data_IF_671031014398
#
_entry.id   IF_671031014398
#
_cell.length_a   1.000
_cell.length_b   1.000
_cell.length_c   1.000
_cell.angle_alpha   90.00
_cell.angle_beta   90.00
_cell.angle_gamma   90.00
#
_symmetry.space_group_name_H-M   'P 1'
#
loop_
_entity.id
_entity.type
_entity.pdbx_description
1 polymer ?
#
# COMPACT_ATOMS: atom_id res chain seq x y z
N UNK A 1 -13.75 -16.27 -12.28
CA UNK A 1 -13.66 -15.41 -12.96
C UNK A 1 -13.62 -13.65 -12.79
N UNK A 2 -12.11 -13.75 -13.74
CA UNK A 2 -11.54 -11.94 -13.28
C UNK A 2 -11.95 -11.58 -14.75
N UNK A 3 -12.68 -10.76 -13.30
CA UNK A 3 -13.20 -9.30 -13.94
C UNK A 3 -11.94 -8.52 -14.31
N UNK A 4 -12.46 -8.39 -15.96
CA UNK A 4 -11.17 -6.91 -16.26
C UNK A 4 -11.84 -5.83 -16.13
N UNK A 5 -10.62 -5.21 -15.48
CA UNK A 5 -11.01 -3.35 -15.00
C UNK A 5 -11.42 -3.08 -16.05
N UNK A 6 -12.09 -2.03 -16.40
CA UNK A 6 -12.57 -0.85 -17.02
C UNK A 6 -12.10 0.43 -17.07
N UNK A 7 -11.63 1.04 -17.80
CA UNK A 7 -11.02 2.38 -17.83
C UNK A 7 -11.85 3.07 -16.90
N UNK A 8 -13.20 3.16 -17.34
CA UNK A 8 -13.92 3.63 -16.43
C UNK A 8 -13.83 3.46 -15.03
N UNK A 9 -13.98 2.72 -14.21
CA UNK A 9 -13.85 2.26 -13.16
C UNK A 9 -11.99 3.05 -12.55
N UNK A 10 -11.12 2.73 -13.14
CA UNK A 10 -10.16 3.90 -13.09
C UNK A 10 -10.76 5.19 -12.93
N UNK A 11 -11.31 5.86 -13.57
CA UNK A 11 -11.34 7.33 -13.56
C UNK A 11 -12.75 7.70 -12.58
N UNK A 12 -13.72 6.52 -13.16
CA UNK A 12 -14.43 6.67 -11.93
C UNK A 12 -14.68 6.60 -10.12
N UNK A 13 -13.75 5.58 -9.73
CA UNK A 13 -13.17 4.92 -8.53
C UNK A 13 -12.36 4.87 -8.10
N UNK A 14 -10.90 4.66 -9.22
CA UNK A 14 -10.04 4.17 -8.04
C UNK A 14 -9.05 5.85 -8.14
N UNK A 15 -8.98 7.01 -9.37
CA UNK A 15 -8.75 8.21 -9.34
C UNK A 15 -9.24 8.88 -7.78
N UNK A 16 -10.49 9.58 -7.64
CA UNK A 16 -10.75 10.62 -7.21
C UNK A 16 -10.94 9.57 -5.90
N UNK A 17 -10.99 8.53 -5.13
CA UNK A 17 -10.77 7.97 -4.16
C UNK A 17 -9.39 8.43 -3.59
N UNK A 18 -8.35 8.19 -4.81
CA UNK A 18 -6.69 8.44 -4.28
C UNK A 18 -6.53 9.46 -4.00
N UNK A 19 -6.87 10.77 -5.19
CA UNK A 19 -6.71 12.13 -4.78
C UNK A 19 -7.27 12.47 -2.96
N UNK A 20 -8.80 12.42 -2.80
CA UNK A 20 -8.95 12.08 -1.14
C UNK A 20 -8.41 11.59 -0.29
N UNK A 21 -7.68 10.53 -0.67
CA UNK A 21 -6.52 9.87 0.09
C UNK A 21 -5.15 10.78 0.03
N UNK A 22 -4.69 11.38 -0.87
CA UNK A 22 -3.51 12.57 -0.78
C UNK A 22 -4.39 13.80 -0.03
N UNK A 23 -5.31 14.34 -0.20
CA UNK A 23 -5.67 15.43 0.62
C UNK A 23 -5.59 15.14 2.11
N UNK A 24 -6.33 14.07 2.47
CA UNK A 24 -6.59 13.38 3.95
C UNK A 24 -4.98 12.81 4.42
N UNK A 25 -4.16 12.40 3.97
CA UNK A 25 -2.39 12.16 4.47
C UNK A 25 -1.99 13.72 4.53
N UNK A 26 -2.36 14.97 3.76
CA UNK A 26 -1.35 15.70 3.55
C UNK A 26 -1.90 16.72 4.58
N UNK A 27 -3.62 16.64 5.32
CA UNK A 27 -4.09 17.15 5.98
C UNK A 27 -3.66 16.54 7.36
N UNK A 28 -3.79 15.46 7.71
CA UNK A 28 -2.95 14.81 8.76
C UNK A 28 -1.62 15.57 8.86
N UNK A 29 -0.99 14.99 8.23
CA UNK A 29 0.63 15.19 8.30
C UNK A 29 0.73 16.46 8.67
N UNK A 30 0.23 17.72 7.61
CA UNK A 30 0.68 19.20 7.80
C UNK A 30 -0.13 19.74 9.05
N UNK A 31 -1.47 19.17 9.48
CA UNK A 31 -2.40 20.37 10.36
C UNK A 31 -2.10 19.69 11.38
N UNK A 32 -2.30 17.65 11.57
CA UNK A 32 -2.73 17.57 12.79
C UNK A 32 -1.39 16.76 13.30
N UNK A 33 -0.42 17.34 12.33
CA UNK A 33 1.16 16.69 12.98
C UNK A 33 1.02 15.23 12.68
N UNK A 34 0.19 13.91 12.87
CA UNK A 34 -0.12 13.09 13.02
C UNK A 34 0.26 12.09 11.50
N UNK A 35 1.17 11.19 11.96
CA UNK A 35 1.46 10.42 10.62
C UNK A 35 0.52 9.29 10.81
N UNK A 36 0.00 9.17 9.93
CA UNK A 36 -1.05 8.28 9.73
C UNK A 36 -0.98 6.98 8.95
N UNK A 37 0.45 6.79 9.04
CA UNK A 37 0.91 5.44 8.23
C UNK A 37 0.75 5.13 6.54
N UNK A 38 0.96 4.59 6.09
CA UNK A 38 1.48 4.46 4.40
C UNK A 38 -0.27 4.08 3.75
N UNK A 39 -0.78 5.09 3.68
CA UNK A 39 -2.09 5.43 2.90
C UNK A 39 -2.10 5.02 1.16
N UNK A 40 -1.14 4.79 0.92
CA UNK A 40 -1.00 4.48 -1.10
C UNK A 40 -0.67 3.27 -0.74
N UNK A 41 0.43 2.23 -0.22
CA UNK A 41 0.22 0.83 0.09
C UNK A 41 -1.08 0.07 0.82
N UNK A 42 -1.81 1.20 1.74
CA UNK A 42 -3.05 0.65 1.92
C UNK A 42 -4.13 0.77 1.15
N UNK A 43 -4.12 1.39 0.38
CA UNK A 43 -5.16 1.67 -0.54
C UNK A 43 -4.74 0.57 -1.87
N UNK A 44 -3.60 0.55 -2.15
CA UNK A 44 -3.14 -0.49 -3.27
C UNK A 44 -3.73 -1.93 -2.38
N UNK A 45 -3.53 -2.49 -1.41
CA UNK A 45 -3.56 -3.61 -1.11
C UNK A 45 -5.07 -4.50 -0.91
N UNK A 46 -5.34 -3.13 -0.61
CA UNK A 46 -7.32 -3.10 -0.90
C UNK A 46 -7.90 -3.60 -2.13
N UNK A 47 -6.91 -2.75 -3.05
CA UNK A 47 -7.93 -2.75 -4.43
C UNK A 47 -7.67 -4.31 -4.95
N UNK A 48 -6.13 -4.76 -4.70
CA UNK A 48 -4.97 -5.86 -5.39
C UNK A 48 -6.13 -7.11 -4.71
N UNK A 49 -7.18 -7.01 -4.01
CA UNK A 49 -7.96 -7.54 -3.25
C UNK A 49 -9.57 -8.22 -3.64
N UNK A 50 -9.65 -6.88 -4.64
CA UNK A 50 -10.80 -6.78 -5.60
C UNK A 50 -10.48 -7.39 -7.09
N UNK A 51 -9.74 -6.78 -7.52
CA UNK A 51 -9.60 -6.96 -8.53
C UNK A 51 -8.37 -7.81 -9.17
N UNK A 52 -8.25 -8.72 -10.58
CA UNK A 52 -7.79 -9.91 -10.99
C UNK A 52 -6.55 -9.13 -11.99
N UNK A 53 -6.80 -7.83 -12.02
CA UNK A 53 -6.17 -7.14 -12.85
C UNK A 53 -4.56 -6.48 -13.14
N UNK A 54 -3.73 -7.62 -13.17
CA UNK A 54 -2.27 -7.46 -12.80
C UNK A 54 -1.38 -6.56 -14.10
N UNK A 55 -1.75 -5.45 -14.51
CA UNK A 55 -0.46 -5.24 -14.84
C UNK A 55 -0.82 -3.24 -14.90
N UNK A 56 -2.44 -3.31 -15.93
CA UNK A 56 -2.30 -1.61 -15.64
C UNK A 56 -3.03 -1.07 -14.42
N UNK A 57 -2.99 -1.96 -13.47
CA UNK A 57 -3.35 -1.23 -12.27
C UNK A 57 -2.05 -0.97 -11.50
N UNK A 58 -1.12 -2.14 -11.63
CA UNK A 58 0.40 -1.53 -11.30
C UNK A 58 1.33 -0.59 -11.84
N UNK A 59 0.78 -0.17 -12.97
CA UNK A 59 1.30 1.05 -14.25
C UNK A 59 0.33 2.11 -13.27
N UNK A 60 -0.40 2.08 -13.14
CA UNK A 60 -1.04 3.09 -12.50
C UNK A 60 -0.56 3.32 -11.10
N UNK A 61 -0.25 2.33 -10.10
CA UNK A 61 -0.42 2.44 -8.78
C UNK A 61 1.50 2.66 -8.80
N UNK A 62 1.97 2.35 -9.71
CA UNK A 62 3.38 2.96 -9.90
C UNK A 62 3.81 4.46 -10.14
N UNK A 63 2.37 5.03 -10.91
CA UNK A 63 3.04 6.72 -11.14
C UNK A 63 2.26 7.03 -10.16
N UNK A 64 1.50 6.66 -8.85
CA UNK A 64 1.29 7.08 -7.69
C UNK A 64 2.38 6.93 -7.02
N UNK A 65 3.22 5.64 -6.76
CA UNK A 65 4.28 6.22 -5.81
C UNK A 65 5.02 7.25 -6.60
N UNK A 66 5.06 7.46 -7.83
CA UNK A 66 5.95 8.55 -8.39
C UNK A 66 5.55 9.85 -7.18
N UNK A 67 4.34 10.08 -7.20
CA UNK A 67 3.79 11.43 -6.62
C UNK A 67 3.76 11.84 -5.15
N UNK A 68 4.25 10.47 -4.26
CA UNK A 68 4.40 10.13 -2.60
C UNK A 68 5.70 10.81 -2.71
N UNK A 69 6.91 10.68 -3.44
CA UNK A 69 8.10 10.78 -2.99
C UNK A 69 8.82 12.21 -3.91
N UNK A 70 8.01 13.46 -3.83
CA UNK A 70 8.39 14.57 -4.24
C UNK A 70 9.72 15.60 -3.45
N UNK A 71 10.33 14.52 -2.66
CA UNK A 71 11.62 15.07 -1.82
C UNK A 71 12.52 14.24 -2.16
N UNK A 72 12.54 12.40 -2.65
CA UNK A 72 13.63 11.74 -2.91
C UNK A 72 13.83 10.42 -4.34
N UNK A 73 14.36 11.42 -5.38
CA UNK A 73 14.24 10.81 -6.82
C UNK A 73 15.07 9.33 -6.60
N UNK A 74 15.41 9.10 -5.45
CA UNK A 74 16.23 7.43 -5.74
C UNK A 74 15.29 6.74 -5.46
N UNK A 75 14.47 7.09 -4.64
CA UNK A 75 13.35 6.09 -3.80
C UNK A 75 12.41 5.76 -4.84
N UNK A 76 11.75 6.42 -5.69
CA UNK A 76 10.85 6.25 -6.39
C UNK A 76 10.60 5.31 -7.64
N UNK A 77 12.22 4.57 -7.92
CA UNK A 77 12.41 3.64 -8.95
C UNK A 77 12.11 2.47 -7.83
N UNK A 78 12.39 2.64 -6.58
CA UNK A 78 12.27 1.33 -5.73
C UNK A 78 11.28 0.87 -5.60
N UNK A 79 10.30 1.76 -5.08
CA UNK A 79 9.03 2.36 -5.07
C UNK A 79 7.90 1.21 -5.95
N UNK A 80 8.57 1.35 -7.21
CA UNK A 80 7.93 0.94 -8.44
C UNK A 80 8.06 -0.12 -8.28
N UNK A 81 9.74 -0.77 -8.17
CA UNK A 81 10.10 -2.29 -8.53
C UNK A 81 9.34 -2.86 -7.70
N UNK A 82 8.95 -2.37 -6.22
CA UNK A 82 8.47 -2.92 -5.18
C UNK A 82 6.81 -3.64 -5.49
N UNK A 83 6.00 -2.52 -6.32
CA UNK A 83 4.46 -2.84 -6.24
C UNK A 83 4.37 -3.55 -7.60
N UNK A 84 5.22 -3.48 -8.22
CA UNK A 84 5.28 -4.73 -9.82
C UNK A 84 5.84 -6.02 -8.69
N UNK A 85 6.99 -6.02 -8.22
CA UNK A 85 7.23 -7.70 -7.52
C UNK A 85 5.84 -7.95 -6.64
N UNK A 86 5.17 -7.21 -6.21
CA UNK A 86 4.13 -7.27 -5.20
C UNK A 86 2.98 -8.01 -6.04
N UNK A 87 2.86 -7.39 -7.34
CA UNK A 87 1.92 -7.74 -7.75
C UNK A 87 2.06 -9.09 -8.27
N UNK A 88 3.52 -9.33 -8.92
CA UNK A 88 3.38 -10.75 -9.26
C UNK A 88 3.69 -11.60 -8.44
N UNK A 89 3.65 -11.07 -7.16
CA UNK A 89 4.04 -12.76 -5.85
C UNK A 89 2.39 -12.89 -5.70
N UNK A 90 1.53 -11.86 -5.80
CA UNK A 90 0.12 -12.09 -5.70
C UNK A 90 -0.66 -12.80 -6.59
N UNK A 91 -0.38 -12.11 -7.78
CA UNK A 91 -1.09 -13.10 -8.83
C UNK A 91 -0.38 -14.67 -9.02
N UNK A 92 0.99 -14.61 -8.29
CA UNK A 92 1.06 -16.12 -8.06
C UNK A 92 0.64 -16.68 -7.14
N UNK A 93 0.64 -15.93 -5.94
CA UNK A 93 0.11 -16.86 -4.27
C UNK A 93 -1.30 -16.60 -4.46
N UNK A 94 -2.26 -16.10 -5.34
CA UNK A 94 -3.68 -16.21 -5.51
C UNK A 94 -3.93 -17.72 -6.07
N UNK A 95 -3.12 -18.21 -6.82
CA UNK A 95 -3.58 -19.60 -7.21
C UNK A 95 -3.35 -20.71 -6.14
N UNK A 96 -2.52 -20.28 -4.89
CA UNK A 96 -1.98 -21.69 -4.03
C UNK A 96 -2.90 -20.80 -2.69
N UNK A 97 -3.45 -19.79 -2.63
CA UNK A 97 -4.04 -19.69 -1.07
C UNK A 97 -5.22 -19.16 -1.86
N UNK A 98 -6.26 -20.14 -0.84
CA UNK A 98 -7.57 -19.90 -0.54
C UNK A 98 -8.17 -17.88 -0.23
N UNK A 99 -7.49 -17.01 -1.25
CA UNK A 99 -7.76 -15.66 -0.87
C UNK A 99 -10.03 -15.60 -1.08
N UNK A 100 -10.19 -16.27 -0.89
CA UNK A 100 -11.71 -16.03 -0.80
C UNK A 100 -12.18 -15.60 0.98
N UNK A 101 -11.35 -16.57 1.78
CA UNK A 101 -11.18 -16.59 3.15
C UNK A 101 -10.58 -14.96 3.62
N UNK A 102 -11.51 -14.27 4.45
CA UNK A 102 -11.16 -13.10 5.00
C UNK A 102 -9.76 -13.26 5.92
N UNK A 103 -9.29 -14.15 6.51
CA UNK A 103 -8.23 -14.66 7.13
C UNK A 103 -7.39 -14.52 6.50
N UNK A 104 -7.18 -14.95 5.62
CA UNK A 104 -5.87 -15.60 4.56
C UNK A 104 -5.76 -13.94 4.03
N UNK A 105 -6.61 -13.09 3.53
CA UNK A 105 -6.31 -11.59 3.22
C UNK A 105 -5.64 -11.17 4.12
N UNK A 106 -6.48 -10.99 5.35
CA UNK A 106 -5.54 -10.14 6.45
C UNK A 106 -4.21 -10.77 6.40
N UNK A 107 -3.55 -11.81 6.76
CA UNK A 107 -2.69 -12.09 6.73
C UNK A 107 -1.57 -11.91 5.27
N UNK A 108 -2.14 -11.71 4.44
CA UNK A 108 -1.55 -11.34 2.91
C UNK A 108 -1.20 -9.95 3.07
N UNK A 109 -1.99 -8.74 3.38
CA UNK A 109 -2.04 -7.37 3.97
C UNK A 109 -1.19 -7.33 4.71
N UNK A 110 -1.35 -7.91 6.27
CA UNK A 110 -0.07 -7.81 7.40
C UNK A 110 1.66 -7.84 6.81
N UNK A 111 1.58 -9.55 5.99
CA UNK A 111 2.99 -9.63 5.35
C UNK A 111 3.49 -8.88 4.03
N UNK A 112 2.46 -8.38 3.46
CA UNK A 112 2.89 -7.30 2.50
C UNK A 112 3.16 -5.79 3.09
N UNK A 113 2.65 -5.74 4.54
CA UNK A 113 3.05 -4.09 4.87
C UNK A 113 4.37 -4.60 5.66
N UNK A 114 4.84 -5.97 6.17
CA UNK A 114 6.31 -6.09 6.78
C UNK A 114 6.87 -6.12 6.03
N UNK A 115 6.95 -6.61 4.95
CA UNK A 115 7.75 -6.57 3.54
C UNK A 115 8.09 -5.64 2.99
N UNK A 116 6.95 -4.59 3.03
CA UNK A 116 7.55 -3.25 2.55
C UNK A 116 8.45 -2.34 3.82
N UNK A 117 7.98 -2.52 4.58
CA UNK A 117 9.02 -2.22 5.97
C UNK A 117 9.80 -2.41 6.15
N UNK A 118 10.32 -3.88 6.12
CA UNK A 118 11.59 -4.65 5.65
C UNK A 118 12.86 -3.57 4.61
N UNK A 119 12.25 -3.60 3.56
CA UNK A 119 12.50 -3.02 2.34
C UNK A 119 13.19 -1.49 2.37
N UNK A 120 12.42 -0.66 2.48
CA UNK A 120 12.37 0.62 3.46
C UNK A 120 13.56 0.89 4.43
N UNK A 121 13.69 -0.25 5.21
CA UNK A 121 14.90 -0.20 6.35
C UNK A 121 16.18 -0.63 6.06
N UNK A 122 15.76 -1.48 4.93
CA UNK A 122 17.42 -1.98 3.77
C UNK A 122 18.16 -0.78 3.24
N UNK A 123 17.22 0.20 2.33
CA UNK A 123 17.21 1.29 1.75
C UNK A 123 17.84 2.41 2.89
N UNK A 124 17.01 2.97 4.39
CA UNK A 124 17.52 3.51 4.82
C UNK A 124 18.74 3.24 5.20
N UNK A 125 19.09 1.89 6.36
CA UNK A 125 20.26 1.84 6.58
C UNK A 125 21.37 2.06 5.40
N UNK A 126 21.00 1.56 4.40
CA UNK A 126 22.19 1.58 3.46
C UNK A 126 22.89 3.13 3.08
N UNK A 127 21.44 3.80 3.30
CA UNK A 127 22.06 5.30 3.16
C UNK A 127 22.67 5.75 3.85
N UNK A 128 22.21 5.32 5.32
CA UNK A 128 22.41 6.05 6.50
C UNK A 128 23.87 5.34 7.20
N UNK A 129 25.05 6.16 7.38
CA UNK A 129 25.62 5.73 8.33
C UNK A 129 25.67 6.20 9.83
N UNK A 130 24.78 5.75 10.52
CA UNK A 130 24.50 5.99 11.82
C UNK A 130 24.67 4.54 12.96
N UNK A 131 25.44 5.30 13.56
CA UNK A 131 26.04 4.64 15.15
C UNK A 131 24.49 3.51 15.73
N UNK A 132 24.23 2.63 15.84
CA UNK A 132 22.77 1.91 15.97
C UNK A 132 23.53 1.16 17.73
N UNK A 133 22.41 2.15 18.32
CA UNK A 133 22.08 2.34 20.07
C UNK A 133 21.02 1.09 20.13
N UNK A 134 20.36 1.11 21.49
CA UNK A 134 19.33 0.20 22.08
C UNK A 134 18.37 1.31 22.05
N UNK A 135 18.91 2.97 22.30
CA UNK A 135 17.29 3.44 22.06
C UNK A 135 16.89 3.60 20.94
N UNK A 136 17.95 4.20 19.72
CA UNK A 136 17.14 4.38 18.71
C UNK A 136 16.40 2.31 18.06
N UNK A 137 17.36 1.47 18.01
CA UNK A 137 16.22 0.16 18.27
C UNK A 137 15.11 0.57 18.46
N UNK A 138 14.74 0.55 19.66
CA UNK A 138 13.21 0.85 20.36
C UNK A 138 12.42 1.44 20.06
N UNK A 139 13.12 3.34 19.41
CA UNK A 139 12.44 4.04 18.64
C UNK A 139 11.57 3.15 17.06
N UNK A 140 12.76 2.48 16.55
CA UNK A 140 12.61 1.99 15.42
C UNK A 140 11.42 1.00 15.83
N UNK A 141 11.48 0.02 16.67
CA UNK A 141 10.41 -0.84 16.80
C UNK A 141 8.82 -0.20 17.03
N UNK A 142 8.90 1.05 17.87
CA UNK A 142 7.61 1.63 18.26
C UNK A 142 6.83 2.47 16.94
N UNK A 143 8.06 3.10 16.30
CA UNK A 143 7.11 3.39 14.77
C UNK A 143 7.27 2.48 14.17
N UNK A 144 7.81 1.38 14.00
CA UNK A 144 7.64 -0.21 12.65
C UNK A 144 5.71 -0.43 13.03
N UNK A 145 5.80 -0.37 14.66
CA UNK A 145 4.53 -0.65 14.98
C UNK A 145 3.38 -0.38 14.93
N UNK A 146 3.87 1.14 15.09
CA UNK A 146 2.94 2.34 15.04
C UNK A 146 1.82 2.47 13.31
N UNK A 147 3.58 2.33 12.34
CA UNK A 147 3.30 2.24 11.15
C UNK A 147 2.68 1.56 10.45
N UNK A 148 2.59 -0.27 10.94
CA UNK A 148 2.00 -1.47 10.88
C UNK A 148 0.58 -1.41 11.58
N UNK A 149 0.53 -0.99 12.14
CA UNK A 149 -1.30 -0.84 12.38
C UNK A 149 -2.15 0.32 11.68
N UNK A 150 -1.55 1.86 11.79
CA UNK A 150 -2.14 2.81 11.11
C UNK A 150 -2.06 2.09 9.70
N UNK A 151 -1.84 1.68 9.02
CA UNK A 151 -1.38 1.30 7.47
C UNK A 151 -2.54 0.08 7.64
N UNK A 152 -2.36 -0.73 8.40
CA UNK A 152 -3.41 -1.67 8.48
C UNK A 152 -4.83 -1.34 8.79
N UNK A 153 -4.93 -0.65 9.57
CA UNK A 153 -6.72 -0.19 9.67
C UNK A 153 -6.68 0.97 8.34
N UNK A 154 -5.84 1.71 7.52
CA UNK A 154 -6.41 2.06 6.35
C UNK A 154 -7.05 1.06 5.16
N UNK A 155 -6.13 -0.21 5.65
CA UNK A 155 -6.46 -0.99 4.27
C UNK A 155 -8.18 -1.69 4.53
N UNK A 156 -7.97 -1.59 5.91
CA UNK A 156 -9.50 -2.07 6.46
C UNK A 156 -10.19 -0.72 5.93
N UNK A 157 -10.35 0.37 5.93
CA UNK A 157 -11.11 1.16 5.46
C UNK A 157 -11.10 1.44 4.04
N UNK A 158 -10.03 0.99 3.26
CA UNK A 158 -10.53 1.28 1.89
C UNK A 158 -10.81 -0.29 1.13
N UNK A 159 -11.00 -1.38 2.09
CA UNK A 159 -11.26 -2.47 1.62
C UNK A 159 -12.88 -2.71 2.12
N UNK A 160 -13.56 -1.68 2.48
CA UNK A 160 -15.12 -1.65 3.32
C UNK A 160 -15.44 -0.65 1.81
N UNK A 161 -14.79 0.78 1.64
CA UNK A 161 -14.81 1.85 0.81
C UNK A 161 -15.36 1.24 -0.57
N UNK A 162 -13.68 0.58 -0.86
CA UNK A 162 -14.38 -0.28 -2.24
C UNK A 162 -15.37 -1.42 -2.55
N UNK A 163 -15.21 -2.12 -0.95
CA UNK A 163 -16.41 -3.28 -1.56
C UNK A 163 -17.92 -2.62 -1.54
N UNK A 164 -18.28 -1.12 -1.25
CA UNK A 164 -19.45 -0.84 -1.49
C UNK A 164 -19.66 0.39 -3.00
N UNK A 165 -18.30 0.47 -3.44
CA UNK A 165 -18.44 0.91 -4.78
C UNK A 165 -18.48 -0.37 -5.95
N UNK A 166 -17.80 -1.57 -5.68
CA UNK A 166 -17.38 -2.52 -6.62
C UNK A 166 -18.47 -3.65 -6.65
N UNK A 167 -18.72 -3.97 -4.95
CA UNK A 167 -19.91 -4.93 -4.81
C UNK A 167 -21.30 -4.46 -5.09
N UNK A 168 -21.61 -2.89 -5.51
CA UNK A 168 -23.18 -2.91 -6.42
C UNK A 168 -23.26 -3.25 -7.21
N UNK A 169 -22.28 -3.27 -8.14
CA UNK A 169 -22.32 -3.63 -9.90
C UNK A 169 -22.62 -5.22 -10.22
N UNK A 170 -23.09 -6.15 -8.80
CA UNK A 170 -23.13 -7.75 -9.17
C UNK A 170 -25.15 -7.63 -9.10
#
# INVERSE_FOLDING_TARGET
MGFTINIKEIFGIFLPILLLVLIVKSYLSSVLLFYPGDMIIAFTLAILTFRDSGTLLYIFLSFLGLFESLDFLNMEIFLVFYFIFLGIFLKHFKKYFAFERFKSKMAFWVLSIIFFLILKYIIYFYQVNIFIDWMFLLNLALKSLHYILTTFLWVLIFYKILGIFLYKES
#
